data_IF_200973182199
#
_entry.id   IF_200973182199
#
_cell.length_a   1.000
_cell.length_b   1.000
_cell.length_c   1.000
_cell.angle_alpha   90.00
_cell.angle_beta   90.00
_cell.angle_gamma   90.00
#
_symmetry.space_group_name_H-M   'P 1'
#
loop_
_entity.id
_entity.type
_entity.pdbx_description
1 polymer ?
#
# COMPACT_ATOMS: atom_id res chain seq x y z
N UNK A 1 15.44 -1.75 2.30
CA UNK A 1 15.45 -3.32 2.85
C UNK A 1 14.26 -4.18 2.23
N UNK A 2 14.95 -5.21 1.67
CA UNK A 2 14.06 -6.28 1.20
C UNK A 2 14.29 -7.61 2.24
N UNK A 3 13.66 -8.08 3.05
CA UNK A 3 14.07 -9.17 4.18
C UNK A 3 14.32 -10.12 2.75
N UNK A 4 15.17 -10.81 2.60
CA UNK A 4 15.24 -12.22 1.52
C UNK A 4 14.20 -13.16 1.38
N UNK A 5 13.33 -12.95 2.21
CA UNK A 5 12.16 -14.22 2.33
C UNK A 5 10.84 -13.75 1.79
N UNK A 6 10.43 -11.83 1.73
CA UNK A 6 8.75 -11.57 1.10
C UNK A 6 8.80 -11.96 0.03
N UNK A 7 7.78 -12.97 -0.66
CA UNK A 7 7.87 -13.23 -1.98
C UNK A 7 6.29 -12.40 -2.60
N UNK A 8 5.52 -12.45 -1.53
CA UNK A 8 3.61 -12.20 -1.86
C UNK A 8 3.58 -11.19 -1.21
N UNK A 9 3.09 -10.22 -1.64
CA UNK A 9 2.04 -8.89 -1.00
C UNK A 9 0.61 -8.99 -2.06
N UNK A 10 -0.22 -8.57 -1.18
CA UNK A 10 -1.45 -8.39 -1.29
C UNK A 10 -2.73 -7.19 -0.79
N UNK A 11 -2.68 -5.95 -1.80
CA UNK A 11 -3.38 -5.11 -1.33
C UNK A 11 -4.70 -4.76 -1.60
N UNK A 12 -5.70 -4.41 -0.77
CA UNK A 12 -6.99 -4.15 -0.31
C UNK A 12 -7.56 -2.81 -0.70
N UNK A 13 -7.74 -2.13 -1.87
CA UNK A 13 -8.75 -0.72 -1.09
C UNK A 13 -9.50 -0.62 -0.54
N UNK A 14 -9.63 0.61 0.48
CA UNK A 14 -10.66 0.52 1.39
C UNK A 14 -11.64 1.73 1.15
N UNK A 15 -10.94 2.45 0.70
CA UNK A 15 -11.29 4.22 0.65
C UNK A 15 -10.60 4.57 -0.26
N UNK A 16 -11.28 5.73 -1.44
CA UNK A 16 -10.91 6.43 -2.29
C UNK A 16 -11.67 7.64 -2.44
N UNK A 17 -10.93 9.03 -2.14
CA UNK A 17 -11.61 10.06 -2.00
C UNK A 17 -10.30 11.48 -2.61
N UNK A 18 -10.81 12.45 -3.66
CA UNK A 18 -9.79 13.35 -4.09
C UNK A 18 -10.74 14.15 -4.96
N UNK A 19 -9.88 14.50 -6.23
CA UNK A 19 -10.79 15.02 -7.19
C UNK A 19 -10.17 14.68 -8.48
N UNK A 20 -10.00 15.11 -9.70
CA UNK A 20 -9.42 15.14 -10.76
C UNK A 20 -7.96 15.48 -11.23
N UNK A 21 -7.15 15.89 -10.02
CA UNK A 21 -5.85 16.08 -9.61
C UNK A 21 -4.84 15.19 -9.23
N UNK A 22 -5.93 15.10 -7.83
CA UNK A 22 -5.40 14.42 -6.80
C UNK A 22 -5.79 13.46 -6.00
N UNK A 23 -5.65 12.25 -5.64
CA UNK A 23 -6.43 11.18 -5.60
C UNK A 23 -5.39 10.47 -3.92
N UNK A 24 -6.86 10.07 -2.78
CA UNK A 24 -5.97 9.55 -1.99
C UNK A 24 -6.55 8.09 -1.82
N UNK A 25 -5.67 7.21 -1.30
CA UNK A 25 -6.21 5.45 -1.57
C UNK A 25 -5.60 5.50 0.02
N UNK A 26 -6.94 5.04 0.89
CA UNK A 26 -6.52 4.07 1.92
C UNK A 26 -6.44 2.74 1.66
N UNK A 27 -5.68 2.16 2.11
CA UNK A 27 -5.99 0.23 2.10
C UNK A 27 -5.43 -0.58 3.08
N UNK A 28 -5.56 -1.84 2.80
CA UNK A 28 -4.41 -2.88 3.63
C UNK A 28 -3.97 -3.66 2.79
N UNK A 29 -3.14 -3.89 3.49
CA UNK A 29 -1.64 -4.79 2.80
C UNK A 29 -1.61 -5.87 3.79
N UNK A 30 -0.95 -6.71 3.09
CA UNK A 30 -0.30 -7.76 4.02
C UNK A 30 0.90 -8.49 2.90
N UNK A 31 1.89 -8.65 3.95
CA UNK A 31 2.76 -9.46 3.17
C UNK A 31 3.12 -10.63 3.37
N UNK A 32 3.80 -11.76 2.58
CA UNK A 32 3.84 -13.09 2.79
C UNK A 32 5.58 -13.86 2.28
N UNK A 33 5.65 -14.65 2.93
CA UNK A 33 6.25 -15.25 2.82
C UNK A 33 6.14 -16.59 1.75
N UNK A 34 6.88 -17.32 0.86
CA UNK A 34 6.93 -17.88 -0.29
C UNK A 34 6.00 -19.56 -0.22
N UNK A 35 5.89 -19.60 1.42
CA UNK A 35 5.41 -21.06 1.81
C UNK A 35 3.59 -20.35 2.17
N UNK A 36 3.36 -19.06 2.09
CA UNK A 36 2.04 -18.64 2.21
C UNK A 36 1.79 -17.77 3.46
N UNK A 37 3.22 -17.87 4.56
CA UNK A 37 2.88 -17.23 5.72
C UNK A 37 2.80 -15.86 5.76
N UNK A 38 1.91 -15.24 6.88
CA UNK A 38 1.51 -13.74 6.33
C UNK A 38 2.92 -13.47 7.92
N UNK A 39 3.71 -12.47 6.72
CA UNK A 39 4.89 -11.68 7.87
C UNK A 39 4.44 -10.60 8.45
N UNK A 40 3.82 -9.69 7.80
CA UNK A 40 3.23 -8.49 7.76
C UNK A 40 1.79 -7.91 7.78
N UNK A 41 1.23 -7.45 8.55
CA UNK A 41 -0.25 -7.11 8.04
C UNK A 41 0.18 -5.16 8.94
N UNK A 42 -0.85 -4.38 7.70
CA UNK A 42 -1.06 -3.01 8.33
C UNK A 42 -1.97 -2.23 7.20
N UNK A 43 -2.32 -0.96 7.60
CA UNK A 43 -2.61 -0.27 6.46
C UNK A 43 -1.90 0.65 5.62
N UNK A 44 -2.18 0.86 4.55
CA UNK A 44 -1.80 2.13 3.40
C UNK A 44 -2.33 2.71 3.54
N UNK A 45 -1.34 4.34 3.09
CA UNK A 45 -2.07 5.42 2.18
C UNK A 45 -1.28 6.14 0.89
N UNK A 46 -1.73 6.39 -0.30
CA UNK A 46 -1.15 6.24 -1.15
C UNK A 46 -2.04 7.76 -1.43
N UNK A 47 -1.00 8.87 -1.82
CA UNK A 47 -1.14 9.89 -2.96
C UNK A 47 -1.18 9.93 -3.86
N UNK A 48 -2.22 10.07 -4.76
CA UNK A 48 -1.69 10.04 -6.10
C UNK A 48 -2.12 11.30 -6.72
N UNK A 49 -1.13 12.01 -7.68
CA UNK A 49 -1.18 12.94 -8.28
C UNK A 49 -1.33 13.07 -9.86
N UNK A 50 -1.96 13.20 -10.34
CA UNK A 50 -2.03 13.58 -11.88
C UNK A 50 -1.04 14.63 -12.79
N UNK A 51 0.07 13.99 -13.08
CA UNK A 51 0.84 15.09 -14.04
C UNK A 51 0.65 15.03 -15.43
N UNK A 52 0.75 15.42 -16.25
CA UNK A 52 0.06 15.90 -18.12
C UNK A 52 -0.28 14.42 -18.31
N UNK A 53 -1.76 13.87 -17.05
CA UNK A 53 -2.98 13.31 -17.88
C UNK A 53 -2.37 12.27 -16.59
N UNK A 54 -1.49 11.54 -16.30
CA UNK A 54 -0.86 10.32 -15.80
C UNK A 54 -0.96 10.52 -14.62
N UNK A 55 -1.17 9.54 -13.41
CA UNK A 55 -1.55 9.32 -12.47
C UNK A 55 -0.08 8.88 -11.40
N UNK A 56 0.77 9.75 -10.88
CA UNK A 56 1.90 9.01 -10.29
C UNK A 56 1.89 8.56 -8.83
N UNK A 57 2.18 8.33 -8.12
CA UNK A 57 2.72 7.99 -6.71
C UNK A 57 3.24 9.20 -6.51
N UNK A 58 2.57 10.49 -5.32
CA UNK A 58 3.17 11.31 -4.86
C UNK A 58 3.79 10.85 -3.59
N UNK A 59 2.99 10.27 -2.77
CA UNK A 59 3.40 9.77 -1.21
C UNK A 59 2.69 8.82 -1.07
N UNK A 60 4.03 7.57 -0.68
CA UNK A 60 3.27 6.60 -0.24
C UNK A 60 3.86 6.20 1.33
N UNK A 61 2.53 5.58 2.25
CA UNK A 61 2.75 5.53 3.83
C UNK A 61 2.47 4.22 4.12
N UNK A 62 3.54 3.70 5.02
CA UNK A 62 2.76 2.36 5.72
C UNK A 62 2.57 2.12 7.33
N UNK A 63 1.39 2.08 7.53
CA UNK A 63 1.20 1.85 8.85
C UNK A 63 1.03 0.23 9.44
N UNK A 64 2.21 -0.09 9.61
CA UNK A 64 2.57 -1.70 10.64
C UNK A 64 1.60 -2.02 11.44
N UNK A 65 0.46 -3.03 11.66
CA UNK A 65 0.28 -3.26 12.56
C UNK A 65 1.39 -3.91 13.37
N UNK A 66 0.51 -3.20 14.98
CA UNK A 66 1.67 -3.67 16.04
C UNK A 66 1.04 -5.09 16.25
N UNK A 67 2.06 -5.81 16.13
CA UNK A 67 2.11 -7.15 17.08
C UNK A 67 2.15 -7.32 18.64
N UNK A 68 0.68 -8.08 18.92
CA UNK A 68 0.32 -8.44 20.12
C UNK A 68 1.37 -8.43 20.75
#
# INVERSE_FOLDING_TARGET
>A
MIRDSITGSSFKTIHLWGNDQLLVEEGRGTWSHKNGEIVGTGRYLLVWQKEKGEWKILRDTWFADKKK
#
